data_IF_630681897258
#
_entry.id   IF_630681897258
#
_cell.length_a   1.000
_cell.length_b   1.000
_cell.length_c   1.000
_cell.angle_alpha   90.00
_cell.angle_beta   90.00
_cell.angle_gamma   90.00
#
_symmetry.space_group_name_H-M   'P 1'
#
loop_
_entity.id
_entity.type
_entity.pdbx_description
1 polymer ?
#
# COMPACT_ATOMS: atom_id res chain seq x y z
N UNK A 1 8.14 -1.47 0.38
CA UNK A 1 7.43 -0.84 0.37
C UNK A 1 6.65 -1.60 -1.48
N UNK A 2 5.99 -2.69 -1.50
CA UNK A 2 5.21 -3.06 -2.52
C UNK A 2 5.56 -3.02 -4.26
N UNK A 3 7.01 -2.63 -4.03
CA UNK A 3 7.43 -2.34 -6.02
C UNK A 3 6.63 -1.88 -6.70
N UNK A 4 5.55 -1.28 -6.73
CA UNK A 4 4.78 -1.52 -7.58
C UNK A 4 3.67 -0.16 -7.56
N UNK A 5 3.48 0.58 -8.36
CA UNK A 5 2.45 1.85 -7.88
C UNK A 5 1.18 1.77 -7.85
N UNK A 6 1.24 0.94 -6.99
CA UNK A 6 -0.16 0.42 -6.88
C UNK A 6 -0.68 1.17 -5.10
N UNK A 7 -0.64 2.60 -5.56
CA UNK A 7 -0.92 3.54 -3.98
C UNK A 7 -1.73 4.80 -4.22
N UNK A 8 -2.74 3.96 -3.88
CA UNK A 8 -4.41 4.64 -3.53
C UNK A 8 -4.51 5.94 -3.22
N UNK A 9 -4.42 7.28 -3.53
CA UNK A 9 -4.19 8.57 -3.27
C UNK A 9 -5.39 8.76 -1.97
N UNK A 10 -6.57 8.34 -2.67
CA UNK A 10 -8.09 8.85 -2.25
C UNK A 10 -8.23 7.57 -0.60
N UNK A 11 -7.19 6.56 -0.59
CA UNK A 11 -7.17 5.89 0.46
C UNK A 11 -6.01 5.80 1.59
N UNK A 12 -4.38 6.68 1.29
CA UNK A 12 -3.54 6.64 1.52
C UNK A 12 -3.15 5.45 1.85
N UNK A 13 -3.52 4.06 0.74
CA UNK A 13 -2.81 3.32 0.86
C UNK A 13 -2.43 1.86 -0.51
N UNK A 14 -1.10 1.19 -0.31
CA UNK A 14 -0.82 0.27 -1.48
C UNK A 14 -1.56 -0.63 -1.22
N UNK A 15 -2.56 -1.05 -2.42
CA UNK A 15 -3.52 -1.80 -2.14
C UNK A 15 -2.50 -3.62 -2.25
N UNK A 16 -1.86 -3.46 -2.80
CA UNK A 16 -0.62 -4.93 -3.04
C UNK A 16 -0.18 -5.13 -1.63
N UNK A 17 -0.12 -4.35 -0.53
CA UNK A 17 1.00 -4.87 0.60
C UNK A 17 0.18 -3.66 1.80
N UNK A 18 -0.74 -3.24 1.79
CA UNK A 18 -0.93 -2.58 2.60
C UNK A 18 -0.54 -1.36 3.61
N UNK A 19 0.76 -0.93 3.24
CA UNK A 19 1.59 -0.17 3.39
C UNK A 19 1.25 1.88 3.07
N UNK A 20 0.39 2.13 4.52
CA UNK A 20 1.68 2.53 5.80
C UNK A 20 1.04 1.43 6.67
N UNK A 21 -0.08 0.15 7.08
CA UNK A 21 0.32 -0.76 7.30
C UNK A 21 1.58 -1.68 8.24
N UNK A 22 1.86 -1.93 9.43
CA UNK A 22 3.16 -2.45 10.07
C UNK A 22 3.39 -3.84 9.47
N UNK A 23 2.11 -4.50 9.16
CA UNK A 23 2.21 -5.88 8.59
C UNK A 23 1.91 -5.50 7.17
N UNK A 24 2.56 -6.57 6.25
CA UNK A 24 2.49 -6.66 5.11
C UNK A 24 1.07 -7.42 4.88
N UNK A 25 0.11 -6.92 3.99
CA UNK A 25 -1.05 -7.44 2.89
C UNK A 25 -0.76 -8.78 2.02
#
# INVERSE_FOLDING_TARGET
RCGRSSYHIQKSQCAQCGYPSKKLR
#
